data_IF_296448907483
#
_entry.id   IF_296448907483
#
_cell.length_a   1.000
_cell.length_b   1.000
_cell.length_c   1.000
_cell.angle_alpha   90.00
_cell.angle_beta   90.00
_cell.angle_gamma   90.00
#
_symmetry.space_group_name_H-M   'P 1'
#
loop_
_entity.id
_entity.type
_entity.pdbx_description
1 polymer ?
#
# COMPACT_ATOMS: atom_id res chain seq x y z
N UNK A 1 29.74 -11.49 -30.21
CA UNK A 1 28.80 -12.18 -29.65
C UNK A 1 28.31 -12.11 -28.37
N UNK A 2 28.89 -10.88 -27.39
CA UNK A 2 28.72 -11.14 -25.66
C UNK A 2 27.51 -10.37 -25.30
N UNK A 3 27.20 -9.20 -26.32
CA UNK A 3 26.59 -7.64 -26.26
C UNK A 3 25.04 -8.22 -26.25
N UNK A 4 24.49 -9.20 -26.49
CA UNK A 4 23.01 -9.85 -26.81
C UNK A 4 22.80 -10.29 -25.36
N UNK A 5 23.00 -10.99 -24.87
CA UNK A 5 22.80 -11.80 -23.57
C UNK A 5 22.62 -11.47 -22.73
N UNK A 6 23.20 -10.16 -22.44
CA UNK A 6 23.03 -9.36 -21.04
C UNK A 6 22.20 -8.17 -21.26
N UNK A 7 21.77 -8.12 -22.60
CA UNK A 7 20.45 -6.81 -23.04
C UNK A 7 19.79 -7.45 -22.80
N UNK A 8 19.23 -8.15 -23.38
CA UNK A 8 17.66 -9.32 -23.20
C UNK A 8 17.87 -9.93 -21.58
N UNK A 9 18.63 -10.26 -21.01
CA UNK A 9 18.50 -10.55 -19.32
C UNK A 9 17.90 -9.43 -18.76
N UNK A 10 18.94 -8.09 -19.35
CA UNK A 10 18.41 -6.83 -18.30
C UNK A 10 16.77 -6.87 -18.72
N UNK A 11 16.33 -6.44 -19.99
CA UNK A 11 15.16 -6.65 -20.46
C UNK A 11 13.77 -7.58 -20.13
N UNK A 12 14.20 -8.59 -19.70
CA UNK A 12 13.47 -9.61 -19.16
C UNK A 12 13.44 -9.22 -17.71
N UNK A 13 14.29 -8.92 -16.71
CA UNK A 13 13.99 -8.62 -15.62
C UNK A 13 13.20 -6.72 -15.22
N UNK A 14 13.31 -6.05 -16.35
CA UNK A 14 12.53 -5.05 -16.52
C UNK A 14 10.98 -4.92 -16.76
N UNK A 15 11.09 -6.54 -17.71
CA UNK A 15 9.36 -6.82 -17.50
C UNK A 15 8.64 -7.28 -16.61
N UNK A 16 9.34 -8.08 -16.41
CA UNK A 16 8.83 -9.00 -14.91
C UNK A 16 8.66 -8.11 -13.51
N UNK A 17 9.93 -6.71 -13.29
CA UNK A 17 9.51 -6.10 -12.60
C UNK A 17 8.11 -5.43 -12.67
N UNK A 18 8.02 -4.96 -14.10
CA UNK A 18 7.12 -3.94 -14.36
C UNK A 18 5.95 -4.90 -14.39
N UNK A 19 5.39 -5.97 -14.57
CA UNK A 19 4.59 -6.84 -14.61
C UNK A 19 4.39 -7.34 -12.55
N UNK A 20 5.07 -7.68 -11.81
CA UNK A 20 4.77 -7.57 -10.74
C UNK A 20 4.19 -6.22 -9.93
N UNK A 21 4.52 -5.25 -10.39
CA UNK A 21 4.35 -3.85 -9.32
C UNK A 21 2.90 -3.61 -10.68
N UNK A 22 2.79 -3.77 -11.57
CA UNK A 22 0.89 -3.91 -12.02
C UNK A 22 0.47 -4.65 -11.64
N UNK A 23 1.05 -5.60 -10.95
CA UNK A 23 -0.13 -6.51 -10.09
C UNK A 23 -0.61 -6.28 -8.89
N UNK A 24 0.68 -5.25 -8.39
CA UNK A 24 0.60 -5.67 -6.90
C UNK A 24 -0.43 -3.78 -6.81
N UNK A 25 -0.02 -3.24 -7.99
CA UNK A 25 -0.95 -2.01 -7.79
C UNK A 25 -2.58 -2.11 -8.69
N UNK A 26 -2.72 -3.02 -8.91
CA UNK A 26 -4.32 -3.40 -9.35
C UNK A 26 -4.74 -4.17 -8.10
N UNK A 27 -3.70 -5.17 -7.59
CA UNK A 27 -4.16 -5.69 -6.48
C UNK A 27 -4.80 -4.48 -5.12
N UNK A 28 -3.45 -3.46 -5.00
CA UNK A 28 -4.36 -2.60 -4.06
C UNK A 28 -5.25 -2.01 -4.59
N UNK A 29 -6.37 -2.08 -5.87
CA UNK A 29 -7.62 -1.55 -5.78
C UNK A 29 -8.58 -2.61 -6.07
N UNK A 30 -8.44 -3.93 -6.58
CA UNK A 30 -8.78 -4.90 -6.98
C UNK A 30 -9.51 -5.18 -5.84
N UNK A 31 -8.85 -6.39 -4.88
CA UNK A 31 -9.52 -7.04 -4.40
C UNK A 31 -7.54 -8.13 -3.09
N UNK A 32 -8.03 -8.02 -2.09
CA UNK A 32 -6.69 -8.53 -1.00
C UNK A 32 -5.81 -9.59 -1.68
N UNK A 33 -6.61 -10.90 -2.68
CA UNK A 33 -5.77 -12.09 -2.59
C UNK A 33 -5.29 -11.69 -3.91
N UNK A 34 -5.62 -10.62 -4.94
CA UNK A 34 -4.58 -10.29 -5.70
C UNK A 34 -3.47 -9.12 -5.33
N UNK A 35 -3.99 -8.77 -3.92
CA UNK A 35 -2.71 -8.39 -3.43
C UNK A 35 -1.57 -8.89 -2.98
N UNK A 36 -2.37 -9.72 -2.24
CA UNK A 36 -1.46 -11.14 -1.75
C UNK A 36 -0.13 -11.70 -2.43
N UNK A 37 -1.06 -12.27 -3.87
CA UNK A 37 -0.66 -12.80 -5.24
C UNK A 37 0.85 -11.71 -5.06
N UNK A 38 0.57 -10.22 -5.74
CA UNK A 38 1.44 -9.74 -5.94
C UNK A 38 2.48 -9.40 -4.86
N UNK A 39 2.54 -9.12 -4.16
CA UNK A 39 3.32 -9.25 -2.56
C UNK A 39 4.04 -10.54 -2.56
N UNK A 40 3.55 -11.63 -2.85
CA UNK A 40 4.45 -12.63 -2.71
C UNK A 40 5.19 -13.07 -4.41
N UNK A 41 5.03 -12.07 -4.74
CA UNK A 41 5.80 -12.45 -6.72
C UNK A 41 7.27 -11.26 -6.34
N UNK A 42 6.53 -10.31 -5.67
CA UNK A 42 7.53 -8.82 -5.00
C UNK A 42 8.38 -9.81 -4.22
N UNK A 43 8.50 -10.10 -3.66
CA UNK A 43 9.10 -10.52 -2.61
C UNK A 43 9.84 -12.00 -2.98
N UNK A 44 9.53 -12.84 -3.33
CA UNK A 44 10.35 -13.54 -4.34
C UNK A 44 11.12 -13.51 -5.35
N UNK A 45 10.86 -12.26 -6.33
CA UNK A 45 11.50 -11.03 -7.13
C UNK A 45 12.71 -10.50 -6.76
N UNK A 46 12.19 -10.00 -5.33
CA UNK A 46 13.11 -9.39 -4.40
C UNK A 46 14.56 -10.37 -4.17
N UNK A 47 13.48 -11.64 -3.53
CA UNK A 47 14.99 -12.51 -3.45
C UNK A 47 15.64 -13.00 -4.72
N UNK A 48 15.10 -13.26 -5.58
CA UNK A 48 15.83 -13.80 -6.72
C UNK A 48 17.17 -12.83 -6.88
N UNK A 49 16.73 -11.81 -7.07
CA UNK A 49 17.72 -10.10 -7.33
C UNK A 49 18.65 -10.26 -6.17
N UNK A 50 18.37 -10.60 -4.89
CA UNK A 50 19.71 -10.57 -4.05
C UNK A 50 20.41 -11.42 -3.97
N UNK A 51 19.63 -12.54 -4.50
CA UNK A 51 20.69 -14.14 -4.38
C UNK A 51 21.50 -14.29 -5.93
N UNK A 52 21.04 -13.36 -7.04
CA UNK A 52 21.97 -13.22 -8.12
C UNK A 52 22.59 -11.96 -8.19
N UNK A 53 22.76 -11.62 -7.08
CA UNK A 53 23.36 -10.04 -6.53
C UNK A 53 23.02 -8.67 -7.86
N UNK A 54 21.98 -8.75 -8.36
CA UNK A 54 21.68 -8.18 -9.13
C UNK A 54 20.89 -6.67 -8.54
N UNK A 55 20.36 -7.07 -7.14
CA UNK A 55 19.87 -5.67 -6.40
C UNK A 55 21.15 -4.90 -6.10
N UNK A 56 20.89 -3.84 -6.42
CA UNK A 56 21.74 -2.53 -5.82
C UNK A 56 20.70 -1.33 -5.19
N UNK A 57 21.01 -1.60 -4.00
CA UNK A 57 19.95 -0.17 -3.30
C UNK A 57 21.27 0.85 -3.13
N UNK A 58 20.30 2.01 -3.05
CA UNK A 58 19.96 3.46 -2.68
C UNK A 58 20.22 3.68 -1.34
N UNK A 59 21.26 4.58 -0.57
CA UNK A 59 21.25 4.79 0.61
C UNK A 59 19.84 4.52 1.65
N UNK A 60 18.99 5.52 0.53
CA UNK A 60 17.37 5.60 1.43
C UNK A 60 16.30 4.20 1.19
N UNK A 61 16.48 4.09 -0.27
CA UNK A 61 16.25 2.69 -0.27
C UNK A 61 16.47 1.50 0.98
N UNK A 62 17.98 1.67 1.18
CA UNK A 62 18.47 0.70 1.90
C UNK A 62 18.44 0.98 3.42
N UNK A 63 17.49 1.67 3.67
CA UNK A 63 17.54 2.71 5.27
C UNK A 63 16.14 1.69 5.18
N UNK A 64 15.11 2.24 4.46
CA UNK A 64 13.90 1.76 4.52
C UNK A 64 14.02 0.55 4.61
N UNK A 65 14.83 -0.59 4.21
CA UNK A 65 14.51 -2.31 3.89
C UNK A 65 15.27 -2.63 5.05
N UNK A 66 15.70 -2.02 5.16
CA UNK A 66 16.51 -2.31 7.03
C UNK A 66 15.34 -2.27 8.27
N UNK A 67 14.64 -1.03 8.07
CA UNK A 67 13.41 -0.54 9.10
C UNK A 67 12.53 -1.56 9.20
N UNK A 68 12.00 -1.95 8.05
CA UNK A 68 11.28 -2.90 7.29
C UNK A 68 11.71 -4.30 7.93
N UNK A 69 12.57 -4.85 7.69
CA UNK A 69 13.32 -6.31 7.87
C UNK A 69 13.49 -5.97 10.01
N UNK A 70 13.44 -4.61 10.09
CA UNK A 70 13.84 -4.68 11.79
C UNK A 70 12.40 -4.79 12.34
N UNK A 71 11.14 -4.14 11.61
CA UNK A 71 10.04 -4.16 12.11
C UNK A 71 9.12 -5.61 11.42
N UNK A 72 9.57 -6.39 10.77
CA UNK A 72 9.28 -7.41 10.18
C UNK A 72 9.67 -8.74 11.40
N UNK A 73 10.59 -8.79 11.97
CA UNK A 73 11.62 -9.27 13.08
C UNK A 73 10.28 -8.90 14.32
N UNK A 74 10.58 -7.86 14.79
CA UNK A 74 9.33 -7.31 15.88
C UNK A 74 8.39 -8.27 15.69
N UNK A 75 7.54 -7.67 14.72
CA UNK A 75 5.90 -8.62 14.33
C UNK A 75 6.17 -9.92 14.47
N UNK A 76 7.02 -10.82 14.01
CA UNK A 76 7.10 -12.10 14.02
C UNK A 76 7.74 -12.49 15.23
N UNK A 77 8.29 -11.72 16.40
CA UNK A 77 8.92 -12.13 17.69
C UNK A 77 7.36 -11.03 18.72
N UNK A 78 6.86 -10.43 18.55
CA UNK A 78 6.03 -10.01 19.31
C UNK A 78 4.90 -10.78 19.78
N UNK A 79 4.09 -11.53 18.98
CA UNK A 79 3.23 -12.18 19.36
C UNK A 79 3.64 -13.32 20.38
N UNK A 80 4.97 -13.83 19.94
CA UNK A 80 5.53 -14.85 21.06
C UNK A 80 5.76 -14.36 22.87
N UNK A 81 6.46 -12.69 22.52
CA UNK A 81 6.53 -11.98 23.78
C UNK A 81 4.98 -11.96 24.13
N UNK A 82 4.13 -11.46 23.71
CA UNK A 82 2.97 -11.12 24.34
C UNK A 82 2.24 -12.81 25.12
N UNK A 83 2.55 -13.74 24.54
CA UNK A 83 1.89 -14.72 24.79
C UNK A 83 2.88 -15.03 26.07
N UNK A 84 3.90 -15.16 25.78
CA UNK A 84 5.32 -15.75 27.00
C UNK A 84 4.60 -14.74 28.33
N UNK A 85 4.43 -13.75 28.42
CA UNK A 85 4.05 -12.15 29.30
C UNK A 85 2.92 -12.29 29.93
N UNK A 86 1.28 -13.24 28.90
CA UNK A 86 0.71 -13.79 29.36
C UNK A 86 -0.33 -12.30 29.32
N UNK A 87 0.06 -10.97 28.48
CA UNK A 87 -0.39 -10.15 28.22
C UNK A 87 -1.59 -9.80 27.53
N UNK A 88 -1.95 -11.00 26.58
CA UNK A 88 -2.49 -11.18 25.33
C UNK A 88 -2.85 -12.72 25.10
N UNK A 89 -3.26 -13.54 26.19
CA UNK A 89 -3.74 -14.90 25.71
C UNK A 89 -4.56 -15.09 25.05
N UNK A 90 -5.60 -14.20 24.85
CA UNK A 90 -6.93 -14.26 23.66
C UNK A 90 -6.85 -13.85 22.76
N UNK A 91 -5.15 -13.71 22.10
CA UNK A 91 -5.42 -12.59 21.31
C UNK A 91 -4.95 -13.77 19.70
N UNK A 92 -6.07 -12.90 18.54
CA UNK A 92 -5.77 -14.06 17.73
C UNK A 92 -4.85 -14.07 16.86
N UNK A 93 -4.21 -15.37 16.97
CA UNK A 93 -2.74 -15.32 16.25
C UNK A 93 -2.69 -15.09 14.82
N UNK A 94 -3.45 -15.80 14.04
CA UNK A 94 -3.01 -15.96 12.54
C UNK A 94 -3.34 -14.27 12.04
N UNK A 95 -3.74 -13.40 12.24
CA UNK A 95 -4.21 -12.02 11.73
C UNK A 95 -2.87 -11.05 12.02
N UNK A 96 -1.93 -11.67 13.10
CA UNK A 96 -0.55 -10.58 13.49
C UNK A 96 0.77 -11.15 12.39
N UNK A 97 0.94 -12.35 12.60
CA UNK A 97 1.64 -13.14 11.47
C UNK A 97 1.63 -12.66 9.98
N UNK A 98 0.25 -12.39 9.90
CA UNK A 98 -0.06 -12.15 8.67
C UNK A 98 0.18 -10.63 7.89
N UNK A 99 0.85 -9.98 9.39
CA UNK A 99 1.32 -8.38 9.34
C UNK A 99 2.54 -8.23 8.72
N UNK A 100 3.55 -9.44 9.14
CA UNK A 100 4.93 -9.34 8.55
C UNK A 100 4.91 -9.32 7.23
N UNK A 101 3.99 -9.91 6.39
CA UNK A 101 3.90 -10.31 4.81
C UNK A 101 3.75 -8.92 4.60
N UNK A 102 2.67 -8.09 4.88
CA UNK A 102 2.36 -6.70 4.46
C UNK A 102 3.64 -5.95 4.37
N UNK A 103 4.50 -5.99 5.76
CA UNK A 103 6.23 -5.40 6.20
C UNK A 103 7.05 -5.73 4.83
N UNK A 104 6.84 -6.64 4.78
CA UNK A 104 8.21 -7.73 3.85
C UNK A 104 8.40 -7.15 2.49
N UNK A 105 6.33 -6.91 1.71
CA UNK A 105 6.23 -6.80 0.15
C UNK A 105 6.83 -5.50 0.54
N UNK A 106 6.01 -4.80 1.68
CA UNK A 106 6.38 -2.87 1.50
C UNK A 106 8.34 -3.19 0.96
N UNK A 107 9.05 -3.56 1.49
CA UNK A 107 10.65 -3.89 1.69
C UNK A 107 10.54 -4.48 0.07
N UNK A 108 9.86 -5.02 -0.28
CA UNK A 108 10.06 -5.94 -1.24
C UNK A 108 9.94 -5.40 -2.68
N UNK A 109 8.95 -4.37 -2.71
CA UNK A 109 8.21 -3.59 -3.94
C UNK A 109 9.50 -2.62 -4.23
N UNK A 110 9.79 -1.98 -2.94
CA UNK A 110 11.15 -0.72 -2.73
C UNK A 110 12.42 -1.22 -3.67
N UNK A 111 12.77 -2.75 -2.82
CA UNK A 111 13.85 -3.32 -3.65
C UNK A 111 13.71 -3.72 -5.47
N UNK A 112 12.82 -4.15 -5.45
CA UNK A 112 12.59 -4.37 -6.81
C UNK A 112 12.74 -3.21 -8.01
N UNK A 113 11.83 -2.18 -7.29
CA UNK A 113 11.62 -0.45 -7.87
C UNK A 113 12.86 0.12 -8.55
N UNK A 114 14.05 -0.30 -7.68
CA UNK A 114 15.15 0.04 -8.09
C UNK A 114 15.67 -0.06 -9.33
N UNK A 115 15.41 -1.18 -10.09
CA UNK A 115 15.51 -1.47 -11.47
C UNK A 115 14.45 -1.21 -12.69
N UNK A 116 13.59 -0.10 -12.00
CA UNK A 116 12.91 0.45 -12.91
C UNK A 116 11.10 0.72 -12.76
N UNK A 117 10.69 1.50 -12.53
CA UNK A 117 9.15 1.78 -12.24
C UNK A 117 8.84 2.01 -13.42
N UNK A 118 7.16 1.27 -13.88
CA UNK A 118 6.88 1.93 -15.09
C UNK A 118 5.37 2.89 -14.63
N UNK A 119 6.26 3.83 -14.03
CA UNK A 119 5.27 5.24 -13.25
C UNK A 119 3.98 5.32 -14.28
N UNK A 120 4.09 5.86 -15.16
CA UNK A 120 2.80 5.75 -15.99
C UNK A 120 1.38 5.20 -16.08
N UNK A 121 2.17 3.48 -16.25
CA UNK A 121 1.08 2.55 -15.71
C UNK A 121 0.75 2.71 -14.52
N UNK A 122 1.85 2.39 -13.52
CA UNK A 122 1.49 2.71 -11.80
C UNK A 122 0.54 3.61 -12.01
N UNK A 123 0.82 4.95 -12.29
CA UNK A 123 0.27 6.47 -11.79
C UNK A 123 -1.34 6.52 -12.16
N UNK A 124 -1.49 5.51 -13.82
CA UNK A 124 -2.97 5.24 -14.03
C UNK A 124 -3.39 4.14 -13.74
N UNK A 125 -3.05 3.22 -12.94
CA UNK A 125 -3.77 2.20 -12.36
C UNK A 125 -3.92 2.72 -11.00
N UNK A 126 -3.28 3.22 -10.37
CA UNK A 126 -3.40 3.77 -9.32
C UNK A 126 -4.17 4.77 -9.17
N UNK A 127 -4.30 5.77 -9.82
CA UNK A 127 -5.10 6.96 -9.66
C UNK A 127 -6.54 6.45 -10.36
N UNK A 128 -6.58 5.98 -11.61
CA UNK A 128 -7.97 5.36 -12.12
C UNK A 128 -8.17 4.48 -11.10
N UNK A 129 -7.90 3.81 -10.35
CA UNK A 129 -8.32 2.87 -9.37
C UNK A 129 -8.59 3.07 -8.44
N UNK A 130 -8.17 4.36 -7.84
CA UNK A 130 -8.65 4.73 -6.26
C UNK A 130 -9.67 5.71 -6.38
N UNK A 131 -9.97 6.49 -8.02
CA UNK A 131 -10.86 7.25 -8.20
C UNK A 131 -12.18 6.39 -8.28
N UNK A 132 -11.63 5.54 -8.84
CA UNK A 132 -13.35 4.44 -9.41
C UNK A 132 -13.26 3.65 -8.00
N UNK A 133 -12.43 3.03 -6.92
CA UNK A 133 -12.66 2.67 -5.88
C UNK A 133 -13.74 3.05 -4.58
N UNK A 134 -13.45 4.58 -5.10
CA UNK A 134 -13.56 6.27 -4.30
C UNK A 134 -15.22 5.94 -4.62
N UNK A 135 -15.26 6.35 -5.73
CA UNK A 135 -17.00 6.48 -6.43
C UNK A 135 -17.52 5.16 -5.74
N UNK A 136 -17.20 4.24 -6.39
CA UNK A 136 -17.96 3.04 -5.99
C UNK A 136 -18.47 2.62 -4.77
N UNK A 137 -16.84 3.46 -3.64
CA UNK A 137 -17.37 3.17 -2.19
C UNK A 137 -18.00 4.18 -1.84
N UNK A 138 -18.51 5.29 -2.39
CA UNK A 138 -19.72 6.41 -2.26
C UNK A 138 -21.16 5.61 -2.28
N UNK A 139 -20.93 5.35 -3.57
CA UNK A 139 -22.37 4.23 -3.98
C UNK A 139 -23.10 3.61 -3.28
N UNK A 140 -21.97 2.09 -3.01
CA UNK A 140 -22.53 1.53 -2.22
C UNK A 140 -22.64 1.96 -0.37
N UNK A 141 -22.21 3.14 -0.49
CA UNK A 141 -22.68 3.37 1.09
C UNK A 141 -24.19 3.96 1.09
N UNK A 142 -24.52 4.14 -0.04
CA UNK A 142 -25.88 4.87 0.24
C UNK A 142 -27.08 3.86 -0.42
N UNK A 143 -26.69 2.79 -0.80
CA UNK A 143 -27.74 1.92 -1.75
C UNK A 143 -27.67 0.41 -0.42
N UNK A 144 -29.09 0.26 -0.13
CA UNK A 144 -29.10 -0.97 0.70
C UNK A 144 -29.17 -2.40 -0.55
N UNK A 145 -27.88 -3.50 -0.26
CA UNK A 145 -27.67 -4.69 -1.05
C UNK A 145 -28.95 -5.34 -0.64
N UNK A 146 -29.69 -6.34 -1.26
CA UNK A 146 -30.62 -7.06 -1.31
C UNK A 146 -29.50 -8.51 -0.65
N UNK A 147 -28.89 -8.69 -0.98
CA UNK A 147 -27.61 -10.00 -1.18
C UNK A 147 -26.22 -9.85 -0.19
N UNK A 148 -25.72 -11.02 0.11
CA UNK A 148 -24.45 -10.62 0.74
C UNK A 148 -23.48 -11.66 0.17
N UNK A 149 -22.62 -10.63 0.55
CA UNK A 149 -21.61 -11.08 -0.36
C UNK A 149 -20.45 -12.43 -0.41
N UNK A 150 -19.95 -12.93 -1.27
CA UNK A 150 -19.08 -14.02 -0.89
C UNK A 150 -17.61 -13.66 -0.09
N UNK A 151 -17.73 -14.75 0.70
CA UNK A 151 -16.56 -14.92 2.02
C UNK A 151 -15.22 -14.44 1.52
N UNK A 152 -14.93 -14.34 0.44
CA UNK A 152 -13.46 -14.21 -0.09
C UNK A 152 -13.27 -12.83 -0.79
N UNK A 153 -14.60 -12.23 -1.03
CA UNK A 153 -14.63 -10.68 -1.17
C UNK A 153 -14.50 -9.98 0.14
N UNK A 154 -14.86 -10.19 0.96
CA UNK A 154 -14.81 -9.65 2.41
C UNK A 154 -13.73 -9.68 2.84
N UNK A 155 -13.64 -8.67 4.02
CA UNK A 155 -12.10 -8.20 4.84
C UNK A 155 -12.41 -9.60 5.69
N UNK A 156 -11.83 -10.79 6.23
CA UNK A 156 -11.56 -11.36 7.37
C UNK A 156 -11.64 -10.13 8.74
N UNK A 157 -12.83 -10.55 9.02
CA UNK A 157 -13.15 -9.95 10.33
C UNK A 157 -12.20 -9.88 11.54
N UNK A 158 -11.18 -10.79 11.78
CA UNK A 158 -10.30 -11.04 12.57
C UNK A 158 -8.88 -10.32 12.91
N UNK A 159 -9.05 -9.48 11.48
CA UNK A 159 -8.32 -8.63 11.10
C UNK A 159 -8.78 -7.26 11.68
N UNK A 160 -10.33 -7.10 11.76
CA UNK A 160 -10.79 -5.76 12.07
C UNK A 160 -11.19 -5.93 13.38
N UNK A 161 -10.27 -4.82 14.01
CA UNK A 161 -10.96 -5.32 15.50
C UNK A 161 -12.38 -3.38 15.65
N UNK A 162 -12.40 -3.10 14.37
CA UNK A 162 -13.58 -2.45 14.50
C UNK A 162 -14.55 -2.90 13.35
N UNK A 163 -15.69 -2.94 14.64
CA UNK A 163 -17.08 -3.30 13.67
C UNK A 163 -17.99 -1.86 13.53
N UNK A 164 -18.36 -1.84 12.29
CA UNK A 164 -19.35 -0.40 12.09
C UNK A 164 -20.54 -0.56 11.90
N UNK A 165 -20.99 -1.60 11.89
CA UNK A 165 -22.77 -2.01 12.14
C UNK A 165 -22.98 -2.46 13.12
N UNK A 166 -23.76 -2.58 13.95
CA UNK A 166 -24.43 -3.87 14.59
C UNK A 166 -25.48 -4.70 14.05
N UNK A 167 -25.71 -5.60 14.78
CA UNK A 167 -25.89 -7.05 13.78
C UNK A 167 -27.75 -6.20 13.24
N UNK A 168 -28.55 -5.23 13.97
CA UNK A 168 -29.69 -4.78 13.53
C UNK A 168 -29.31 -4.16 12.27
N UNK A 169 -28.25 -3.17 12.17
CA UNK A 169 -28.05 -2.04 10.86
C UNK A 169 -26.35 -2.74 10.21
N UNK A 170 -26.57 -3.96 9.76
CA UNK A 170 -25.35 -4.24 8.79
C UNK A 170 -25.03 -3.38 7.77
N UNK A 171 -24.18 -2.03 7.85
CA UNK A 171 -23.33 -1.62 7.00
C UNK A 171 -22.23 -2.19 6.69
N UNK A 172 -22.88 -3.27 5.49
CA UNK A 172 -21.34 -3.34 4.63
C UNK A 172 -20.59 -2.33 3.99
N UNK A 173 -19.00 -2.12 4.65
CA UNK A 173 -18.29 -1.11 4.75
C UNK A 173 -17.32 -1.64 3.41
N UNK A 174 -17.71 -0.73 2.19
CA UNK A 174 -17.31 -0.65 1.40
C UNK A 174 -15.27 -0.53 1.04
N UNK A 175 -14.88 -1.06 0.44
CA UNK A 175 -13.38 -0.45 -0.19
C UNK A 175 -12.74 -1.36 -1.10
N UNK A 176 -12.42 -0.63 -2.14
CA UNK A 176 -11.68 -1.56 -3.89
C UNK A 176 -13.21 -1.58 -4.15
N UNK A 177 -12.50 -2.38 -5.43
CA UNK A 177 -13.97 -2.82 -6.53
C UNK A 177 -14.17 -4.46 -5.30
N UNK A 178 -13.99 -4.58 -4.38
CA UNK A 178 -14.71 -5.54 -3.58
C UNK A 178 -14.06 -5.28 -1.49
N UNK A 179 -14.90 -4.60 -1.60
CA UNK A 179 -15.27 -4.74 0.40
C UNK A 179 -14.43 -4.76 1.66
N UNK A 180 -13.27 -4.11 0.93
CA UNK A 180 -12.25 -3.76 1.67
C UNK A 180 -11.42 -2.46 2.07
N UNK A 181 -11.92 -1.61 3.30
CA UNK A 181 -11.52 -0.25 3.43
C UNK A 181 -10.67 0.11 4.43
N UNK A 182 -9.70 -0.85 4.89
CA UNK A 182 -8.60 -0.59 5.84
C UNK A 182 -7.55 -0.24 5.05
N UNK A 183 -6.85 -0.67 3.50
CA UNK A 183 -5.82 -1.02 2.85
C UNK A 183 -6.53 -0.16 1.45
N UNK A 184 -7.48 0.91 1.80
CA UNK A 184 -7.76 1.81 0.73
C UNK A 184 -7.25 3.33 1.82
N UNK A 185 -6.95 3.19 3.58
CA UNK A 185 -6.37 4.13 4.18
C UNK A 185 -5.24 4.30 3.91
N UNK A 186 -4.40 2.91 4.24
CA UNK A 186 -3.11 2.62 4.13
C UNK A 186 -2.70 3.15 3.30
N UNK A 187 -3.14 3.00 1.67
CA UNK A 187 -2.47 2.93 0.35
C UNK A 187 -2.51 4.41 -0.29
N UNK A 188 -4.08 5.16 0.54
CA UNK A 188 -3.69 6.37 0.43
C UNK A 188 -2.86 7.49 1.14
N UNK A 189 -2.43 7.30 2.44
CA UNK A 189 -0.81 7.63 2.96
C UNK A 189 -0.05 7.28 2.32
N UNK A 190 0.31 5.95 1.58
CA UNK A 190 1.30 5.86 1.18
C UNK A 190 1.79 6.46 -0.35
N UNK A 191 0.65 6.61 -0.59
CA UNK A 191 0.54 8.01 -2.28
C UNK A 191 0.78 9.05 -1.86
N UNK A 192 0.50 9.56 -0.90
CA UNK A 192 0.45 10.88 0.11
C UNK A 192 1.72 11.84 -0.13
N UNK A 193 2.84 11.29 0.18
CA UNK A 193 4.32 11.24 0.04
C UNK A 193 5.07 11.89 -1.21
N UNK A 194 4.84 10.89 -2.26
CA UNK A 194 4.78 10.84 -3.68
C UNK A 194 3.91 12.61 -4.18
N UNK A 195 2.64 12.74 -4.02
CA UNK A 195 2.02 13.86 -4.24
C UNK A 195 2.23 15.08 -3.64
N UNK A 196 3.14 15.16 -2.00
CA UNK A 196 3.65 15.96 -1.84
C UNK A 196 4.78 16.50 -1.83
N UNK A 197 5.88 15.50 -2.36
CA UNK A 197 6.65 15.32 -2.70
C UNK A 197 6.90 16.13 -4.32
N UNK A 198 5.82 16.01 -5.34
CA UNK A 198 5.39 16.83 -6.59
C UNK A 198 5.41 18.45 -6.12
N UNK A 199 4.09 18.45 -5.10
CA UNK A 199 3.41 19.85 -5.11
C UNK A 199 4.87 20.82 -4.76
N UNK A 200 5.75 20.43 -3.84
CA UNK A 200 7.34 20.78 -3.36
C UNK A 200 7.56 20.79 -4.16
N UNK A 201 8.48 19.71 -5.04
CA UNK A 201 9.77 20.13 -5.69
C UNK A 201 9.26 20.36 -6.98
N UNK A 202 8.47 20.44 -8.19
CA UNK A 202 7.86 21.03 -9.30
C UNK A 202 7.75 22.15 -9.28
N UNK A 203 8.75 22.82 -10.55
CA UNK A 203 8.56 24.00 -10.95
C UNK A 203 7.26 24.62 -11.92
N UNK A 204 6.49 23.29 -12.30
CA UNK A 204 5.42 23.50 -13.45
C UNK A 204 3.82 23.86 -12.60
N UNK A 205 3.14 24.54 -12.63
CA UNK A 205 2.15 25.08 -11.50
C UNK A 205 0.90 23.85 -12.01
N UNK A 206 1.08 23.66 -13.20
CA UNK A 206 -0.20 22.26 -13.84
C UNK A 206 0.11 21.38 -12.95
N UNK A 207 1.01 20.55 -12.61
CA UNK A 207 1.55 19.68 -11.76
C UNK A 207 1.05 19.72 -10.53
N UNK A 208 1.66 20.69 -9.98
CA UNK A 208 0.92 21.46 -8.79
C UNK A 208 -0.30 20.93 -8.29
N UNK A 209 -0.83 21.97 -9.33
CA UNK A 209 -2.29 21.75 -8.96
C UNK A 209 -2.94 20.39 -9.28
N UNK A 210 -2.54 19.72 -10.22
CA UNK A 210 -3.11 18.53 -10.26
C UNK A 210 -2.52 17.31 -9.11
N UNK A 211 -1.29 17.36 -8.60
CA UNK A 211 -0.93 17.25 -6.89
C UNK A 211 -1.61 17.29 -6.03
N UNK A 212 -2.07 18.76 -5.95
CA UNK A 212 -3.20 19.17 -4.69
C UNK A 212 -4.47 18.14 -4.79
N UNK A 213 -5.10 18.41 -6.21
CA UNK A 213 -6.06 17.54 -6.97
C UNK A 213 -6.51 15.73 -6.05
N UNK A 214 -4.64 15.19 -6.19
CA UNK A 214 -4.49 14.11 -6.12
C UNK A 214 -4.59 14.03 -4.23
N UNK A 215 -3.70 14.94 -3.70
CA UNK A 215 -3.77 15.14 -1.85
C UNK A 215 -5.12 15.12 -1.47
N UNK A 216 -6.03 15.90 -1.89
CA UNK A 216 -7.37 15.88 -1.60
C UNK A 216 -8.02 14.99 -1.79
N UNK A 217 -8.42 14.34 -3.39
CA UNK A 217 -8.90 12.99 -3.56
C UNK A 217 -8.78 11.88 -2.34
N UNK A 218 -6.98 12.13 -2.03
CA UNK A 218 -6.54 10.87 -1.27
C UNK A 218 -7.19 10.72 0.36
N UNK A 219 -7.41 12.44 0.80
CA UNK A 219 -7.91 12.84 2.03
C UNK A 219 -9.21 12.54 2.08
N UNK A 220 -9.97 12.82 1.28
CA UNK A 220 -11.50 12.41 1.09
C UNK A 220 -11.65 11.00 0.91
N UNK A 221 -11.07 10.07 0.31
CA UNK A 221 -10.84 9.07 0.18
C UNK A 221 -10.60 7.98 2.02
N UNK A 222 -9.92 8.90 2.49
CA UNK A 222 -9.53 8.26 3.90
C UNK A 222 -10.81 8.85 5.18
N UNK A 223 -11.39 9.92 4.63
CA UNK A 223 -12.68 10.30 5.45
C UNK A 223 -13.70 9.51 5.25
N UNK A 224 -14.34 9.21 3.77
CA UNK A 224 -15.19 8.38 3.24
C UNK A 224 -14.51 6.64 3.52
N UNK A 225 -13.48 6.46 3.82
CA UNK A 225 -13.46 5.27 4.68
C UNK A 225 -13.58 5.45 6.22
N UNK A 226 -13.86 6.15 6.83
CA UNK A 226 -13.95 6.13 8.02
C UNK A 226 -12.75 6.21 9.12
N UNK A 227 -11.76 6.05 8.54
CA UNK A 227 -10.40 5.71 8.98
C UNK A 227 -9.95 6.48 9.73
N UNK A 228 -10.49 7.11 10.87
CA UNK A 228 -9.97 7.78 11.79
C UNK A 228 -8.54 8.21 11.99
N UNK A 229 -8.13 7.33 12.17
CA UNK A 229 -6.79 7.19 12.72
C UNK A 229 -5.62 7.21 11.57
N UNK A 230 -6.32 6.78 10.40
CA UNK A 230 -5.27 6.79 9.23
C UNK A 230 -5.32 8.13 8.64
N UNK A 231 -6.36 8.87 9.13
CA UNK A 231 -7.16 10.38 8.69
C UNK A 231 -5.84 11.55 9.25
N UNK A 232 -5.67 11.33 10.61
CA UNK A 232 -5.00 11.75 11.54
C UNK A 232 -3.39 11.80 11.30
N UNK A 233 -2.77 10.84 10.74
CA UNK A 233 -1.63 10.86 10.50
C UNK A 233 -1.52 11.11 9.02
N UNK A 234 -2.60 10.56 8.33
CA UNK A 234 -2.47 11.60 7.02
C UNK A 234 -2.23 13.05 7.06
N UNK A 235 -2.90 13.73 8.08
CA UNK A 235 -3.59 14.92 8.29
C UNK A 235 -2.18 15.48 8.50
N UNK A 236 -1.71 14.61 9.54
CA UNK A 236 0.05 14.68 10.10
C UNK A 236 1.51 14.51 9.51
N UNK A 237 1.25 13.60 8.59
CA UNK A 237 2.36 13.82 7.42
C UNK A 237 2.44 15.00 6.42
N UNK A 238 0.62 15.56 5.40
CA UNK A 238 0.91 16.51 5.38
C UNK A 238 1.49 18.06 5.98
N UNK A 239 1.28 18.30 7.30
CA UNK A 239 1.33 19.47 8.10
C UNK A 239 2.89 19.29 8.61
N UNK A 240 3.48 18.13 8.52
CA UNK A 240 4.73 17.33 8.60
C UNK A 240 5.83 18.24 7.28
N UNK A 241 5.16 17.87 6.07
CA UNK A 241 5.38 17.91 4.73
C UNK A 241 5.42 19.93 4.55
N UNK A 242 4.30 20.46 4.75
CA UNK A 242 4.02 21.89 4.68
C UNK A 242 5.09 22.59 5.49
N UNK A 243 5.48 22.38 6.65
CA UNK A 243 6.25 22.71 7.91
C UNK A 243 7.82 22.68 7.04
N UNK A 244 8.27 21.30 6.53
CA UNK A 244 9.58 21.36 5.60
C UNK A 244 9.91 22.22 4.72
N UNK A 245 8.69 22.12 3.74
CA UNK A 245 8.46 22.87 2.58
C UNK A 245 8.85 24.59 3.28
N UNK A 246 8.33 24.75 4.29
CA UNK A 246 8.59 26.50 4.45
C UNK A 246 9.77 26.54 4.82
N UNK A 247 10.30 25.52 5.94
CA UNK A 247 11.47 25.59 5.98
C UNK A 247 12.87 25.53 5.43
N UNK A 248 12.13 25.28 3.50
CA UNK A 248 13.31 25.21 3.15
C UNK A 248 14.48 23.53 2.87
N UNK A 249 13.79 23.18 3.97
CA UNK A 249 14.47 21.54 4.06
C UNK A 249 13.94 20.50 3.35
N UNK A 250 14.38 20.92 1.63
CA UNK A 250 13.72 19.29 1.06
C UNK A 250 14.72 18.23 1.26
N UNK A 251 14.57 17.05 2.11
CA UNK A 251 15.43 15.64 2.19
C UNK A 251 13.97 14.54 1.09
#
# INVERSE_FOLDING_TARGET
MLTDTKTVEAGRWRTAVAAVLGLYAVGLVLAEAVLQAGAILATALALALAVTKRLRLEKDVRAFVLASVALCVWQLLSPAVALMTGAAAKWPRGARYGQALDTVAGAAVACIGTLGVPWLMLGGLIAGGWLTAAALGFFQHRVPWPWEPPKFTKLNLSRLHENFGTEEHPRYAAGGFFFHRLRFAHGAIAVLGPALAVIGRSKVTRRRVLAGAVVLGLLVSIYAAFARAALGAALGVCVLALLLLLRGTAR
#
